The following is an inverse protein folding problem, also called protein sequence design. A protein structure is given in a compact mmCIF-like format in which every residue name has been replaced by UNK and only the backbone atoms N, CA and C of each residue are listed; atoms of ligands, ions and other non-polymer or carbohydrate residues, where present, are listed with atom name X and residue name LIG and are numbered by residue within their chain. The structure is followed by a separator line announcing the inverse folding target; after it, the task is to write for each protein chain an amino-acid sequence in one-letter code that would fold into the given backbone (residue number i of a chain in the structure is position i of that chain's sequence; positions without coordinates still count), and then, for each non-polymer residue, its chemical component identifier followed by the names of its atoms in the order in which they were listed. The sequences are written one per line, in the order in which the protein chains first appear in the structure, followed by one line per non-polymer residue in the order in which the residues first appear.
data_IF_792080054278
#
_entry.id   IF_792080054278
#
_cell.length_a   1.000
_cell.length_b   1.000
_cell.length_c   1.000
_cell.angle_alpha   90.00
_cell.angle_beta   90.00
_cell.angle_gamma   90.00
#
_symmetry.space_group_name_H-M   'P 1'
#
loop_
_entity.id
_entity.type
_entity.pdbx_description
1 polymer ?
#
# COMPACT_ATOMS: atom_id res chain seq x y z
N UNK A 1 3.26 -17.88 -5.29
CA UNK A 1 3.21 -15.75 -5.34
C UNK A 1 4.43 -15.35 -5.24
N UNK A 2 5.59 -15.27 -4.08
CA UNK A 2 6.87 -14.71 -3.71
C UNK A 2 7.72 -14.97 -4.65
N UNK A 3 7.62 -15.95 -5.61
CA UNK A 3 8.80 -15.81 -6.56
C UNK A 3 8.55 -15.24 -7.95
N UNK A 4 7.18 -14.60 -7.47
CA UNK A 4 6.66 -13.40 -9.20
C UNK A 4 7.21 -12.17 -8.48
N UNK A 5 7.49 -11.69 -7.77
CA UNK A 5 7.93 -10.71 -7.53
C UNK A 5 9.36 -10.16 -7.46
N UNK A 6 9.68 -9.71 -8.45
CA UNK A 6 11.08 -9.32 -8.89
C UNK A 6 11.73 -8.01 -7.91
N UNK A 7 10.83 -7.91 -6.58
CA UNK A 7 11.37 -6.37 -6.19
C UNK A 7 11.92 -6.90 -4.59
N UNK A 8 12.85 -6.48 -3.90
CA UNK A 8 13.35 -6.82 -2.97
C UNK A 8 13.19 -5.68 -1.66
N UNK A 9 12.70 -6.21 -0.72
CA UNK A 9 12.59 -5.69 0.55
C UNK A 9 13.48 -5.86 1.63
N UNK A 10 14.49 -4.93 2.34
CA UNK A 10 15.31 -5.48 3.22
C UNK A 10 14.26 -4.97 4.45
N UNK A 11 14.39 -6.32 5.53
CA UNK A 11 13.43 -6.36 6.55
C UNK A 11 13.75 -5.83 7.67
N UNK A 12 15.04 -5.35 7.95
CA UNK A 12 15.29 -4.80 9.12
C UNK A 12 15.63 -3.89 9.11
N UNK A 13 15.32 -2.38 10.00
CA UNK A 13 15.34 -1.13 10.06
C UNK A 13 15.48 -0.45 11.20
N UNK A 14 16.76 0.45 11.34
CA UNK A 14 16.71 1.05 13.09
C UNK A 14 15.46 2.17 12.70
N UNK A 15 15.10 2.75 14.03
CA UNK A 15 13.97 3.70 14.14
C UNK A 15 14.42 4.92 13.60
N UNK A 16 13.90 5.80 12.19
CA UNK A 16 14.78 6.71 11.43
C UNK A 16 14.11 6.77 10.27
N UNK A 17 14.72 7.83 9.95
CA UNK A 17 14.02 8.28 8.66
C UNK A 17 15.46 8.12 7.36
N UNK A 18 15.02 6.97 6.19
CA UNK A 18 15.73 7.32 5.25
C UNK A 18 14.91 7.27 3.89
N UNK A 19 16.08 7.18 3.13
CA UNK A 19 16.00 7.26 1.60
C UNK A 19 15.06 5.37 0.85
N UNK A 20 13.91 5.67 0.33
CA UNK A 20 12.92 4.33 0.07
C UNK A 20 13.62 3.60 -0.81
N UNK A 21 14.22 3.76 -1.48
CA UNK A 21 15.07 2.95 -2.10
C UNK A 21 16.25 2.25 -1.86
N UNK A 22 16.35 2.55 -0.36
CA UNK A 22 17.53 1.61 0.60
C UNK A 22 16.82 0.61 0.85
N UNK A 23 15.53 0.68 1.15
CA UNK A 23 14.70 -0.18 1.86
C UNK A 23 13.85 -1.12 0.67
N UNK A 24 13.56 -0.78 -0.04
CA UNK A 24 12.45 -0.95 -0.81
C UNK A 24 12.71 -0.60 -2.43
N UNK A 25 13.57 -2.23 -2.55
CA UNK A 25 14.04 -2.43 -4.67
C UNK A 25 13.30 -2.63 -5.27
N UNK A 26 13.77 -2.15 -6.68
CA UNK A 26 13.20 -2.51 -7.77
C UNK A 26 11.86 -1.90 -7.91
N UNK A 27 11.16 -1.37 -6.93
CA UNK A 27 9.43 -0.77 -7.05
C UNK A 27 9.51 -0.41 -8.80
N UNK A 28 10.76 0.50 -9.00
CA UNK A 28 10.60 1.49 -9.98
C UNK A 28 10.27 0.41 -11.52
N UNK A 29 10.39 -0.85 -11.63
CA UNK A 29 10.31 -1.80 -12.83
C UNK A 29 8.85 -2.62 -12.46
N UNK A 30 8.18 -1.84 -11.52
CA UNK A 30 6.63 -2.46 -11.32
C UNK A 30 5.77 -2.15 -12.26
N UNK A 31 4.74 -2.62 -12.89
CA UNK A 31 4.10 -1.76 -13.88
C UNK A 31 3.08 -0.68 -13.04
N UNK A 32 2.28 -1.80 -12.06
CA UNK A 32 1.58 -1.02 -11.32
C UNK A 32 2.31 0.48 -10.62
N UNK A 33 3.69 0.20 -10.41
CA UNK A 33 4.20 2.21 -9.96
C UNK A 33 4.11 3.18 -10.68
N UNK A 34 4.70 2.20 -12.34
CA UNK A 34 5.15 2.67 -13.19
C UNK A 34 3.75 3.94 -13.98
N UNK A 35 2.91 2.67 -13.97
CA UNK A 35 1.18 3.44 -14.03
C UNK A 35 0.99 4.58 -13.09
N UNK A 36 1.55 4.67 -12.25
CA UNK A 36 1.37 5.70 -10.81
C UNK A 36 1.85 7.31 -11.78
N UNK A 37 3.61 6.98 -11.70
CA UNK A 37 4.46 7.76 -12.01
C UNK A 37 4.68 8.14 -13.41
N UNK A 38 4.06 7.41 -14.57
CA UNK A 38 4.73 7.21 -15.90
C UNK A 38 6.50 7.23 -15.61
N UNK A 39 6.70 8.18 -16.31
CA UNK A 39 7.96 9.19 -16.69
C UNK A 39 9.07 9.15 -15.48
N UNK A 40 8.40 9.35 -14.49
CA UNK A 40 8.74 9.95 -13.56
C UNK A 40 9.33 9.21 -12.17
N UNK A 41 8.84 7.51 -12.82
CA UNK A 41 8.82 7.09 -11.75
C UNK A 41 10.21 6.87 -11.08
N UNK A 42 11.02 6.86 -11.65
CA UNK A 42 12.69 6.48 -10.71
C UNK A 42 12.72 8.05 -10.25
N UNK A 43 12.45 9.04 -10.83
CA UNK A 43 12.71 9.91 -9.78
C UNK A 43 12.13 10.21 -8.22
N UNK A 44 10.57 10.11 -8.57
CA UNK A 44 9.56 9.94 -7.48
C UNK A 44 10.01 9.01 -6.29
N UNK A 45 10.50 7.93 -7.05
CA UNK A 45 11.17 6.76 -6.02
C UNK A 45 12.76 7.53 -5.03
N UNK A 46 13.39 7.64 -5.61
CA UNK A 46 15.05 8.17 -5.84
C UNK A 46 14.57 9.40 -4.71
N UNK A 47 13.64 9.84 -4.59
CA UNK A 47 13.13 11.02 -3.66
C UNK A 47 12.59 11.11 -2.32
N UNK A 48 11.64 9.51 -2.98
CA UNK A 48 10.80 9.39 -1.53
C UNK A 48 11.25 9.15 -0.34
N UNK A 49 11.26 9.29 0.92
CA UNK A 49 11.93 9.03 2.32
C UNK A 49 11.21 8.16 3.02
N UNK A 50 10.98 7.46 3.67
CA UNK A 50 10.74 6.38 4.49
C UNK A 50 11.14 6.68 6.01
N UNK A 51 9.87 6.97 6.69
CA UNK A 51 10.15 7.01 8.33
C UNK A 51 9.88 5.76 9.16
N UNK A 52 10.91 4.79 9.36
CA UNK A 52 10.62 3.83 10.16
C UNK A 52 10.36 3.84 11.75
N UNK A 53 9.14 3.50 12.57
CA UNK A 53 8.76 3.75 13.57
C UNK A 53 8.30 2.49 14.50
N UNK A 54 8.62 2.29 15.61
CA UNK A 54 8.28 1.30 16.58
C UNK A 54 6.80 1.42 17.45
N UNK A 55 5.75 2.02 16.31
CA UNK A 55 4.71 1.82 16.31
C UNK A 55 3.68 0.54 16.13
N UNK A 56 2.61 0.45 16.51
CA UNK A 56 2.07 -1.04 16.29
C UNK A 56 0.92 -0.92 15.08
N UNK A 57 1.11 -0.11 14.29
CA UNK A 57 0.41 0.25 13.03
C UNK A 57 1.68 -0.65 11.94
N UNK A 58 0.93 -0.28 10.70
CA UNK A 58 1.64 -0.81 9.18
C UNK A 58 2.52 0.06 8.47
N UNK A 59 1.63 0.76 7.69
CA UNK A 59 2.37 1.71 6.86
C UNK A 59 1.32 3.17 7.00
N UNK A 60 1.70 3.86 6.16
CA UNK A 60 1.27 5.11 5.96
C UNK A 60 1.65 6.24 5.14
N UNK A 61 1.34 7.20 4.78
CA UNK A 61 1.81 8.25 4.06
C UNK A 61 1.71 9.47 5.18
N UNK A 62 2.66 10.58 5.50
CA UNK A 62 2.78 11.89 5.87
C UNK A 62 1.80 12.57 4.99
N UNK A 63 0.36 13.14 5.75
CA UNK A 63 -0.47 14.22 5.21
C UNK A 63 0.47 15.52 5.08
N UNK A 64 1.90 15.88 5.81
CA UNK A 64 2.40 17.25 5.58
C UNK A 64 3.51 17.04 4.68
N UNK A 65 4.24 16.08 4.29
CA UNK A 65 5.22 16.07 2.94
C UNK A 65 5.49 14.92 2.55
N UNK A 66 4.59 14.37 2.43
CA UNK A 66 4.39 12.85 1.54
C UNK A 66 5.38 11.76 1.78
N UNK A 67 5.99 11.56 2.84
CA UNK A 67 7.19 10.95 3.10
C UNK A 67 6.19 10.14 3.76
N UNK A 68 6.80 8.09 3.32
CA UNK A 68 6.11 7.43 3.49
C UNK A 68 6.65 6.80 5.21
N UNK A 69 5.77 6.15 6.12
CA UNK A 69 5.76 6.03 7.33
C UNK A 69 5.66 4.54 7.42
N UNK A 70 6.07 3.49 8.41
CA UNK A 70 6.73 2.16 8.29
C UNK A 70 6.92 1.74 9.91
N UNK A 71 5.78 0.92 10.02
CA UNK A 71 6.52 0.05 11.66
C UNK A 71 7.61 -0.64 11.45
N UNK A 72 8.55 -0.43 12.12
CA UNK A 72 9.88 -1.20 12.07
C UNK A 72 9.22 -2.89 12.06
N UNK A 73 8.29 -3.25 13.36
CA UNK A 73 8.22 -4.26 13.48
C UNK A 73 7.36 -5.01 12.46
N UNK A 74 6.53 -4.43 11.71
CA UNK A 74 5.64 -4.72 10.45
C UNK A 74 6.71 -5.29 9.44
N UNK A 75 8.08 -4.02 9.22
CA UNK A 75 8.67 -4.31 7.97
C UNK A 75 9.29 -5.74 8.80
N UNK A 76 9.62 -6.21 9.85
CA UNK A 76 10.29 -7.27 9.98
C UNK A 76 9.49 -8.57 9.89
N UNK A 77 8.62 -8.40 10.80
CA UNK A 77 7.22 -9.63 10.98
C UNK A 77 6.21 -9.76 9.87
N UNK A 78 6.00 -8.82 9.05
CA UNK A 78 4.97 -9.06 8.07
C UNK A 78 5.58 -10.08 6.89
N UNK A 79 3.83 -10.50 6.79
CA UNK A 79 3.76 -11.13 4.94
C UNK A 79 4.58 -10.58 4.11
N UNK A 80 5.39 -11.05 3.27
CA UNK A 80 5.79 -10.34 1.80
C UNK A 80 5.07 -9.99 1.08
N UNK A 81 3.95 -10.65 0.80
CA UNK A 81 2.90 -10.32 -0.19
C UNK A 81 1.87 -9.15 0.51
N UNK A 82 1.80 -9.23 1.50
CA UNK A 82 1.07 -8.03 2.43
C UNK A 82 1.93 -6.39 2.40
N UNK A 83 3.32 -6.90 2.72
CA UNK A 83 4.22 -5.80 2.60
C UNK A 83 4.27 -5.28 1.48
N UNK A 84 4.18 -6.21 0.22
CA UNK A 84 4.66 -5.52 -1.36
C UNK A 84 3.23 -4.63 -1.35
N UNK A 85 1.79 -5.69 -1.24
CA UNK A 85 0.88 -4.54 -1.38
C UNK A 85 0.41 -3.08 -1.17
N UNK A 86 1.08 -3.44 0.67
CA UNK A 86 0.57 -2.04 1.20
C UNK A 86 1.46 -1.22 0.28
N UNK A 87 2.85 -1.30 0.21
CA UNK A 87 3.91 -0.58 -0.47
C UNK A 87 3.27 -0.03 -1.83
N UNK A 88 2.53 -0.31 -2.30
CA UNK A 88 1.80 -0.23 -3.77
C UNK A 88 0.56 0.73 -3.34
N UNK A 89 -0.09 0.41 -2.32
CA UNK A 89 -1.33 0.76 -1.31
C UNK A 89 -0.62 2.57 -1.27
N UNK A 90 0.48 2.59 -0.47
CA UNK A 90 0.91 3.84 -0.18
C UNK A 90 1.78 4.28 -1.14
N UNK A 91 2.34 3.91 -2.28
CA UNK A 91 2.58 4.78 -3.43
C UNK A 91 1.16 5.54 -4.13
N UNK A 92 -0.20 4.85 -3.86
CA UNK A 92 -0.86 5.50 -4.63
C UNK A 92 -1.38 7.10 -3.80
N UNK A 93 -0.91 6.76 -2.32
CA UNK A 93 -1.23 8.04 -1.23
C UNK A 93 -0.16 9.03 -1.81
N UNK A 94 1.19 8.71 -2.09
CA UNK A 94 2.24 9.85 -2.95
C UNK A 94 2.03 10.36 -3.53
N UNK A 95 1.27 9.45 -4.62
CA UNK A 95 0.85 10.35 -5.88
C UNK A 95 -0.58 11.09 -5.33
N UNK A 96 -1.30 11.00 -4.75
CA UNK A 96 -2.27 11.55 -4.34
C UNK A 96 -1.70 12.98 -3.83
N UNK A 97 -1.32 12.63 -2.88
CA UNK A 97 -0.19 13.64 -2.21
C UNK A 97 0.31 14.89 -3.35
N UNK A 98 1.00 14.24 -4.02
CA UNK A 98 1.45 14.94 -5.52
C UNK A 98 0.46 15.88 -6.11
N UNK A 99 -0.79 15.69 -5.94
CA UNK A 99 -1.83 16.19 -7.18
C UNK A 99 -2.11 17.17 -6.03
N UNK A 100 -2.35 17.43 -4.95
CA UNK A 100 -2.74 18.14 -3.97
C UNK A 100 -3.88 17.67 -3.09
N UNK A 101 -4.26 16.79 -3.35
CA UNK A 101 -5.28 15.70 -2.40
C UNK A 101 -5.10 15.71 -1.00
N UNK A 102 -6.40 15.86 -0.57
CA UNK A 102 -6.36 15.78 1.14
C UNK A 102 -6.18 14.52 1.57
N UNK A 103 -5.56 13.51 2.05
CA UNK A 103 -5.68 12.09 2.19
C UNK A 103 -6.48 11.64 3.45
N UNK A 104 -7.02 12.46 4.50
CA UNK A 104 -7.12 12.12 5.35
C UNK A 104 -8.68 13.31 5.85
N UNK A 105 -9.11 13.06 4.22
CA UNK A 105 -10.98 13.73 4.22
C UNK A 105 -11.72 13.42 5.45
N UNK A 106 -12.12 14.35 6.38
CA UNK A 106 -12.75 13.78 7.49
C UNK A 106 -14.61 14.00 7.02
N UNK A 107 -15.05 14.24 5.98
CA UNK A 107 -15.85 14.46 5.45
C UNK A 107 -16.82 12.48 5.00
N UNK A 108 -15.44 11.52 5.39
CA UNK A 108 -15.87 10.30 4.65
C UNK A 108 -14.78 9.81 5.93
N UNK A 109 -15.91 8.70 6.58
CA UNK A 109 -15.00 7.41 7.19
C UNK A 109 -14.37 6.73 6.75
N UNK A 110 -13.06 5.88 7.21
CA UNK A 110 -11.68 5.75 6.38
C UNK A 110 -12.32 4.51 5.70
N UNK A 111 -12.90 3.84 5.06
CA UNK A 111 -13.11 2.74 4.11
C UNK A 111 -13.91 3.81 3.17
N UNK A 112 -14.63 4.77 3.54
CA UNK A 112 -15.62 5.76 2.75
C UNK A 112 -14.67 7.03 1.59
N UNK A 113 -13.42 7.44 1.97
CA UNK A 113 -12.64 7.82 1.44
C UNK A 113 -12.53 7.77 -0.22
N UNK A 114 -12.15 8.39 -0.55
CA UNK A 114 -12.29 8.17 -2.18
C UNK A 114 -10.61 7.89 -2.50
N UNK A 115 -9.83 8.24 -1.50
CA UNK A 115 -8.40 8.27 -1.88
C UNK A 115 -7.85 6.72 -1.31
N UNK A 116 -8.49 6.56 0.14
CA UNK A 116 -8.27 4.64 0.48
C UNK A 116 -8.77 4.06 -0.70
N UNK A 117 -10.33 4.30 -1.49
CA UNK A 117 -10.94 3.07 -2.40
C UNK A 117 -10.06 3.13 -3.11
N UNK A 118 -9.69 4.57 -4.12
CA UNK A 118 -8.73 4.19 -4.93
C UNK A 118 -7.46 3.27 -4.74
N UNK A 119 -6.70 3.32 -3.59
CA UNK A 119 -5.58 2.92 -2.88
C UNK A 119 -5.62 1.12 -2.56
N UNK A 120 -6.62 1.11 -2.29
CA UNK A 120 -7.24 -0.39 -2.13
C UNK A 120 -7.04 -1.18 -3.23
N UNK A 121 -8.08 -0.31 -4.24
CA UNK A 121 -8.28 -1.25 -5.90
C UNK A 121 -7.00 -1.49 -6.56
N UNK A 122 -5.92 0.12 -6.43
CA UNK A 122 -4.85 -0.65 -7.02
C UNK A 122 -3.96 -1.58 -6.41
N UNK A 123 -3.67 -1.69 -4.59
CA UNK A 123 -3.69 -3.07 -4.10
C UNK A 123 -4.08 -4.34 -4.33
N UNK A 124 -5.59 -4.18 -4.60
CA UNK A 124 -6.06 -5.51 -4.99
C UNK A 124 -6.10 -6.01 -6.44
N UNK A 125 -5.95 -5.08 -7.50
CA UNK A 125 -5.73 -5.54 -8.78
C UNK A 125 -4.20 -6.02 -8.64
N UNK A 126 -3.61 -5.44 -8.00
CA UNK A 126 -2.02 -5.75 -7.98
C UNK A 126 -2.28 -7.87 -7.24
N UNK A 127 -2.66 -7.60 -6.44
CA UNK A 127 -2.61 -8.86 -5.78
C UNK A 127 -3.40 -10.11 -6.52
N UNK A 128 -4.82 -9.44 -7.47
CA UNK A 128 -5.06 -10.39 -8.41
C UNK A 128 -4.26 -11.07 -9.68
N UNK A 129 -3.51 -10.03 -10.11
CA UNK A 129 -2.09 -9.91 -11.07
C UNK A 129 -1.38 -11.07 -10.42
N UNK A 130 -1.07 -11.64 -9.27
CA UNK A 130 -0.38 -12.35 -8.60
C UNK A 130 -0.72 -13.71 -8.15
N UNK A 131 -2.43 -13.18 -8.47
CA UNK A 131 -2.93 -14.92 -8.55
C UNK A 131 -3.32 -14.92 -7.18
N UNK A 132 -3.96 -13.83 -6.55
CA UNK A 132 -4.19 -14.35 -5.04
C UNK A 132 -5.54 -14.86 -5.26
N UNK A 133 -6.02 -15.52 -4.21
CA UNK A 133 -8.01 -16.05 -4.30
C UNK A 133 -8.30 -14.92 -3.83
N UNK A 134 -9.49 -15.10 -4.11
CA UNK A 134 -10.95 -14.15 -3.40
C UNK A 134 -10.42 -13.89 -2.18
N UNK A 135 -10.57 -15.08 -1.35
CA UNK A 135 -10.68 -15.61 -0.43
C UNK A 135 -8.73 -14.61 0.89
N UNK A 136 -7.61 -14.87 0.20
CA UNK A 136 -6.59 -13.98 0.48
C UNK A 136 -6.88 -12.56 0.22
N UNK A 137 -7.43 -11.93 -1.18
CA UNK A 137 -8.15 -10.63 -0.96
C UNK A 137 -8.31 -10.28 0.36
N UNK A 138 -9.79 -10.77 0.65
CA UNK A 138 -10.11 -10.18 1.80
C UNK A 138 -9.89 -10.65 2.64
N UNK A 139 -9.16 -11.52 3.58
CA UNK A 139 -7.89 -11.45 4.66
C UNK A 139 -6.98 -10.53 4.14
N UNK A 140 -6.31 -9.87 3.35
CA UNK A 140 -5.20 -9.26 2.75
C UNK A 140 -6.55 -7.48 3.55
N UNK A 141 -7.80 -7.37 3.07
CA UNK A 141 -8.18 -6.24 3.13
C UNK A 141 -8.87 -6.01 4.84
N UNK A 142 -8.72 -7.27 5.25
CA UNK A 142 -9.40 -6.95 6.58
C UNK A 142 -7.93 -7.05 7.73
N UNK A 143 -7.98 -5.53 8.10
CA UNK A 143 -7.31 -4.90 8.92
C UNK A 143 -7.84 -5.10 10.39
N UNK A 144 -6.97 -5.09 11.62
CA UNK A 144 -7.73 -5.00 13.09
C UNK A 144 -8.23 -3.83 12.96
N UNK A 145 -9.00 -3.03 12.32
CA UNK A 145 -9.09 -1.28 13.15
C UNK A 145 -10.41 -1.51 12.05
N UNK A 146 -10.98 -2.60 11.03
CA UNK A 146 -11.79 -2.79 10.28
C UNK A 146 -12.99 -3.60 11.16
N UNK A 147 -14.73 -3.15 11.01
CA UNK A 147 -15.45 -3.99 11.53
C UNK A 147 -15.84 -4.88 10.27
N UNK A 148 -16.29 -5.43 10.28
CA UNK A 148 -17.20 -6.57 9.17
C UNK A 148 -18.15 -5.42 8.45
N UNK A 149 -19.04 -5.03 8.77
CA UNK A 149 -19.44 -3.83 7.92
C UNK A 149 -18.47 -3.11 7.47
N UNK A 150 -17.32 -2.66 7.76
CA UNK A 150 -16.49 -1.99 6.93
C UNK A 150 -16.09 -2.54 6.17
N UNK A 151 -15.46 -3.88 6.28
CA UNK A 151 -14.99 -4.74 5.15
C UNK A 151 -15.92 -5.32 3.98
N UNK A 152 -17.37 -4.90 4.45
CA UNK A 152 -18.90 -5.19 3.55
C UNK A 152 -18.47 -3.81 2.60
N UNK A 153 -18.51 -2.64 3.21
CA UNK A 153 -18.64 -1.77 2.45
C UNK A 153 -17.70 -1.34 1.41
N UNK A 154 -16.43 -1.84 1.77
CA UNK A 154 -15.20 -1.72 1.16
C UNK A 154 -14.98 -2.62 0.09
N UNK A 155 -15.39 -4.15 0.40
CA UNK A 155 -15.63 -4.62 -0.66
C UNK A 155 -16.69 -4.52 -2.11
N UNK A 156 -18.02 -3.88 -1.25
CA UNK A 156 -18.79 -3.50 -2.61
C UNK A 156 -18.44 -2.34 -3.00
N UNK A 157 -17.41 -0.91 -2.69
CA UNK A 157 -16.84 -0.48 -3.47
C UNK A 157 -15.75 -0.31 -4.60
N UNK A 158 -15.18 -1.84 -3.77
CA UNK A 158 -14.20 -2.29 -5.00
C UNK A 158 -15.02 -2.90 -6.23
N UNK A 159 -16.22 -3.43 -5.82
CA UNK A 159 -17.27 -4.49 -6.90
C UNK A 159 -16.24 -5.87 -6.68
N UNK A 160 -16.00 -5.91 -5.58
CA UNK A 160 -15.38 -7.71 -5.59
C UNK A 160 -17.20 -8.49 -5.20
N UNK A 161 -18.33 -8.24 -5.07
CA UNK A 161 -19.40 -8.68 -4.94
C UNK A 161 -19.26 -9.46 -5.45
N UNK A 162 -19.87 -11.03 -5.14
CA UNK A 162 -20.01 -12.21 -5.98
C UNK A 162 -18.69 -12.85 -7.00
N UNK A 163 -17.64 -12.62 -6.55
CA UNK A 163 -16.41 -12.68 -6.84
C UNK A 163 -16.20 -14.64 -6.03
N UNK A 164 -16.07 -15.09 -6.79
CA UNK A 164 -15.33 -16.46 -6.36
C UNK A 164 -13.95 -17.18 -6.74
N UNK A 165 -13.44 -17.61 -6.13
CA UNK A 165 -12.29 -18.60 -6.39
C UNK A 165 -12.49 -19.52 -7.54
N UNK A 166 -11.67 -19.34 -8.64
CA UNK A 166 -11.72 -19.95 -9.59
C UNK A 166 -10.57 -21.28 -9.84
#
# INVERSE_FOLDING_TARGET
MASQLKIMIVRKAHVAMYPFTNYFKGFEKVAAVRQLFGEKTEEVLRNLEVEFNSGRGYMGVSGEDGHLRVSANYLNNGDIIDLYLDVIHELVHVKQFMEGKELRDRNFGYVDRPTEIEAFLHAVNEGKRLGMSHKKILEYLQTERMSDEDLSRLVKALKLEGEKDS
#
